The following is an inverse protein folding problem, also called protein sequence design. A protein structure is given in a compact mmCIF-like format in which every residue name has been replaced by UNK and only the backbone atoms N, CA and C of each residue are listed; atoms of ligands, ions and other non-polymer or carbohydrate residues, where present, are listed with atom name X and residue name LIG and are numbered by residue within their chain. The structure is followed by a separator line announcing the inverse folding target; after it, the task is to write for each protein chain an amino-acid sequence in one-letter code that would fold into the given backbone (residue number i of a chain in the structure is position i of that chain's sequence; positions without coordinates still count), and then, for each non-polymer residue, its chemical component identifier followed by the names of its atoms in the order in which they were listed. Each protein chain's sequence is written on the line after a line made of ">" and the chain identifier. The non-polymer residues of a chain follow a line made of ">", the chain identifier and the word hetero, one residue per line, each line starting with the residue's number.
data_IF_576998768486
#
_entry.id   IF_576998768486
#
_cell.length_a   1.000
_cell.length_b   1.000
_cell.length_c   1.000
_cell.angle_alpha   90.00
_cell.angle_beta   90.00
_cell.angle_gamma   90.00
#
_symmetry.space_group_name_H-M   'P 1'
#
loop_
_entity.id
_entity.type
_entity.pdbx_description
1 polymer ?
#
# COMPACT_ATOMS: atom_id res chain seq x y z
N UNK A 1 -23.70 -13.64 -18.36
CA UNK A 1 -23.41 -13.57 -16.66
C UNK A 1 -22.23 -13.26 -15.88
N UNK A 2 -20.87 -13.78 -16.59
CA UNK A 2 -19.42 -13.90 -16.41
C UNK A 2 -19.15 -12.58 -15.78
N UNK A 3 -19.18 -11.92 -16.77
CA UNK A 3 -18.63 -10.46 -17.27
C UNK A 3 -18.95 -9.73 -16.12
N UNK A 4 -20.38 -9.31 -16.04
CA UNK A 4 -20.91 -8.38 -14.68
C UNK A 4 -20.37 -8.88 -13.42
N UNK A 5 -20.33 -10.14 -13.07
CA UNK A 5 -20.06 -10.65 -11.87
C UNK A 5 -18.55 -10.30 -11.32
N UNK A 6 -17.82 -10.95 -12.47
CA UNK A 6 -15.94 -10.35 -12.27
C UNK A 6 -15.79 -8.78 -12.39
N UNK A 7 -16.61 -7.73 -12.80
CA UNK A 7 -16.45 -6.23 -12.69
C UNK A 7 -16.98 -5.51 -11.28
N UNK A 8 -17.94 -6.61 -10.66
CA UNK A 8 -18.45 -6.34 -9.48
C UNK A 8 -17.56 -6.82 -8.38
N UNK A 9 -16.67 -7.72 -8.43
CA UNK A 9 -15.75 -8.33 -7.76
C UNK A 9 -14.64 -7.75 -7.75
N UNK A 10 -13.88 -7.29 -8.61
CA UNK A 10 -12.75 -6.04 -8.97
C UNK A 10 -13.22 -4.53 -8.16
N UNK A 11 -14.52 -4.20 -8.58
CA UNK A 11 -15.05 -2.63 -7.48
C UNK A 11 -15.15 -3.28 -6.39
N UNK A 12 -15.73 -4.25 -5.68
CA UNK A 12 -15.45 -4.32 -4.20
C UNK A 12 -13.88 -4.36 -3.85
N UNK A 13 -13.24 -5.13 -4.67
CA UNK A 13 -11.91 -5.01 -3.98
C UNK A 13 -11.11 -3.74 -4.79
N UNK A 14 -11.48 -2.95 -5.24
CA UNK A 14 -10.93 -1.48 -5.50
C UNK A 14 -11.06 -1.04 -4.13
N UNK A 15 -12.47 -0.77 -3.42
CA UNK A 15 -13.51 -0.25 -2.45
C UNK A 15 -12.76 -0.64 -1.41
N UNK A 16 -12.69 -2.12 -1.02
CA UNK A 16 -11.57 -2.06 0.05
C UNK A 16 -10.32 -1.95 0.50
N UNK A 17 -9.43 -1.87 -0.92
CA UNK A 17 -8.02 -1.03 -0.81
C UNK A 17 -8.22 0.13 -0.91
N UNK A 18 -9.07 0.82 -1.05
CA UNK A 18 -9.13 2.19 -0.71
C UNK A 18 -9.47 2.66 0.77
N UNK A 19 -10.59 2.03 1.37
CA UNK A 19 -10.47 1.96 2.50
C UNK A 19 -9.51 1.34 3.35
N UNK A 20 -8.99 0.47 3.09
CA UNK A 20 -7.49 0.11 3.90
C UNK A 20 -6.59 0.90 3.89
N UNK A 21 -6.70 1.74 3.01
CA UNK A 21 -5.32 2.70 2.71
C UNK A 21 -5.70 3.54 3.98
N UNK A 22 -6.88 4.55 4.47
CA UNK A 22 -7.11 5.04 5.62
C UNK A 22 -7.09 4.20 7.05
N UNK A 23 -7.32 3.01 7.13
CA UNK A 23 -7.57 1.76 8.19
C UNK A 23 -5.97 1.91 8.76
N UNK A 24 -5.18 1.24 7.84
CA UNK A 24 -3.90 1.08 8.27
C UNK A 24 -3.10 2.35 8.50
N UNK A 25 -3.32 3.54 7.98
CA UNK A 25 -2.48 4.23 8.69
C UNK A 25 -3.09 4.96 9.37
N UNK A 26 -4.01 4.98 9.89
CA UNK A 26 -4.60 5.45 11.35
C UNK A 26 -4.08 4.51 12.45
N UNK A 27 -4.33 3.35 12.34
CA UNK A 27 -3.96 1.85 12.79
C UNK A 27 -2.75 1.45 13.22
N UNK A 28 -2.31 1.78 12.18
CA UNK A 28 -0.73 0.85 12.09
C UNK A 28 -1.56 -1.05 11.81
N UNK A 29 0.13 -1.54 11.07
CA UNK A 29 -0.07 -3.02 10.49
C UNK A 29 -0.52 -3.61 11.63
N UNK A 30 -0.08 -3.62 12.73
CA UNK A 30 -0.33 -4.56 14.22
C UNK A 30 -2.17 -4.06 14.27
N UNK A 31 -2.35 -3.52 14.64
CA UNK A 31 -3.70 -3.39 15.09
C UNK A 31 -5.02 -2.74 14.03
N UNK A 32 -4.81 -2.69 12.87
CA UNK A 32 -5.68 -2.92 12.11
C UNK A 32 -6.13 -4.39 11.45
N UNK A 33 -7.33 -4.51 11.19
CA UNK A 33 -8.26 -5.86 10.88
C UNK A 33 -8.85 -5.56 9.57
N UNK A 34 -8.74 -7.05 9.22
CA UNK A 34 -9.70 -7.04 7.82
C UNK A 34 -10.90 -6.70 8.36
N UNK A 35 -11.89 -7.07 9.49
CA UNK A 35 -12.60 -6.90 9.84
C UNK A 35 -13.15 -5.07 9.53
N UNK A 36 -11.93 -4.34 10.58
CA UNK A 36 -12.00 -2.85 10.57
C UNK A 36 -12.41 -2.15 9.41
N UNK A 37 -11.62 -2.72 8.06
CA UNK A 37 -11.33 -2.34 6.55
C UNK A 37 -12.72 -2.49 5.85
N UNK A 38 -13.43 -4.02 6.58
CA UNK A 38 -15.10 -4.01 5.30
C UNK A 38 -15.61 -3.13 6.26
N UNK A 39 -15.85 -3.05 7.53
CA UNK A 39 -16.55 -2.44 8.13
C UNK A 39 -16.43 -0.80 7.71
N UNK A 40 -15.62 0.01 7.67
CA UNK A 40 -15.23 1.40 7.20
C UNK A 40 -15.50 1.21 5.38
N UNK A 41 -15.54 0.52 4.54
CA UNK A 41 -16.09 0.25 3.67
C UNK A 41 -17.33 -0.07 3.27
N UNK A 42 -18.14 -0.39 4.14
CA UNK A 42 -19.16 -0.61 4.04
C UNK A 42 -19.47 -1.85 3.45
N UNK A 43 -18.82 -2.89 3.88
CA UNK A 43 -19.21 -4.37 3.62
C UNK A 43 -18.85 -5.24 4.49
N UNK A 44 -19.49 -6.82 4.28
CA UNK A 44 -19.77 -7.32 5.59
C UNK A 44 -18.08 -8.34 5.66
N UNK A 45 -17.95 -8.91 6.56
CA UNK A 45 -16.52 -9.71 7.38
C UNK A 45 -16.62 -10.46 5.98
N UNK A 46 -17.33 -11.48 5.32
CA UNK A 46 -17.07 -12.34 4.69
C UNK A 46 -16.77 -11.97 3.13
N UNK A 47 -17.24 -10.95 2.95
CA UNK A 47 -17.11 -10.04 1.33
C UNK A 47 -15.53 -9.77 1.42
N UNK A 48 -15.17 -9.66 2.75
CA UNK A 48 -13.53 -9.01 2.65
C UNK A 48 -12.77 -9.65 2.73
N UNK A 49 -12.86 -11.22 3.15
CA UNK A 49 -12.01 -12.70 3.40
C UNK A 49 -12.59 -13.67 2.00
N UNK A 50 -13.56 -13.13 1.00
CA UNK A 50 -13.30 -13.53 -0.42
C UNK A 50 -12.75 -12.83 -1.10
N UNK A 51 -12.04 -11.87 -0.75
CA UNK A 51 -11.65 -11.02 -2.21
C UNK A 51 -10.19 -11.09 -1.29
N UNK A 52 -9.69 -11.22 -0.16
CA UNK A 52 -8.32 -11.33 0.34
C UNK A 52 -8.42 -12.28 1.51
N UNK A 53 -7.90 -13.76 1.51
CA UNK A 53 -8.04 -14.79 2.16
C UNK A 53 -7.09 -14.58 3.96
N UNK A 54 -6.46 -13.57 4.02
CA UNK A 54 -5.66 -13.44 4.81
C UNK A 54 -4.95 -11.83 4.85
N UNK A 55 -4.45 -11.23 6.29
CA UNK A 55 -4.01 -9.77 6.35
C UNK A 55 -2.82 -9.69 5.56
N UNK A 56 -2.11 -10.60 5.14
CA UNK A 56 -0.37 -10.51 4.38
C UNK A 56 -1.52 -10.64 3.19
N UNK A 57 -2.00 -11.19 2.54
CA UNK A 57 -2.70 -11.06 0.95
C UNK A 57 -3.16 -9.83 0.74
N UNK A 58 -3.79 -9.67 1.66
CA UNK A 58 -4.22 -7.72 1.33
C UNK A 58 -3.36 -6.68 1.75
N UNK A 59 -2.08 -7.10 2.60
CA UNK A 59 -1.15 -5.94 2.65
C UNK A 59 -0.70 -5.96 1.35
N UNK A 60 -0.22 -7.46 0.82
CA UNK A 60 0.71 -6.67 -0.36
C UNK A 60 -0.35 -6.10 -1.75
N UNK A 61 -1.53 -6.37 -1.70
CA UNK A 61 -2.17 -5.84 -2.74
C UNK A 61 -2.40 -4.22 -2.25
N UNK A 62 -2.35 -4.08 -0.67
CA UNK A 62 -2.58 -2.82 -0.95
C UNK A 62 -1.11 -1.52 -0.81
N UNK A 63 -0.22 -2.19 -0.54
CA UNK A 63 1.17 -2.13 -0.93
C UNK A 63 1.10 -2.05 -2.58
N UNK A 64 0.98 -2.64 -3.21
CA UNK A 64 0.45 -1.95 -4.96
C UNK A 64 -0.38 -1.00 -5.25
N UNK A 65 -1.24 -0.72 -4.19
CA UNK A 65 -2.06 0.32 -4.60
C UNK A 65 -1.66 1.72 -4.19
N UNK A 66 -0.94 1.31 -2.88
CA UNK A 66 0.32 2.44 -2.67
C UNK A 66 1.09 2.83 -3.56
N UNK A 67 1.80 1.77 -4.08
CA UNK A 67 2.76 2.01 -5.00
C UNK A 67 2.22 2.40 -6.34
N UNK A 68 1.45 2.56 -7.02
CA UNK A 68 0.52 3.25 -7.87
C UNK A 68 0.23 4.36 -7.56
N UNK A 69 -0.69 4.56 -6.14
CA UNK A 69 -0.49 6.88 -5.53
C UNK A 69 0.63 6.91 -5.87
N UNK A 70 1.79 6.09 -5.13
CA UNK A 70 3.28 7.36 -5.06
C UNK A 70 3.51 7.66 -6.55
N UNK A 71 3.67 6.83 -7.40
CA UNK A 71 3.91 6.87 -8.99
C UNK A 71 3.04 7.65 -9.54
N UNK A 72 1.63 8.29 -9.76
CA UNK A 72 0.65 8.56 -10.02
C UNK A 72 1.35 10.42 -9.77
N UNK A 73 2.30 11.04 -8.92
CA UNK A 73 2.91 12.55 -8.79
C UNK A 73 2.48 12.96 -7.71
N UNK A 74 2.46 14.01 -7.51
CA UNK A 74 2.63 14.92 -6.33
C UNK A 74 1.27 15.22 -5.52
N UNK A 75 0.16 15.07 -7.20
CA UNK A 75 -1.37 15.65 -6.12
C UNK A 75 -1.79 14.15 -5.53
N UNK A 76 -1.58 12.58 -5.33
CA UNK A 76 -2.11 12.06 -5.18
C UNK A 76 -1.36 11.15 -3.61
N UNK A 77 -0.17 11.91 -3.13
CA UNK A 77 0.65 12.07 -2.09
C UNK A 77 0.36 12.92 -1.54
N UNK A 78 -0.74 13.86 -1.13
CA UNK A 78 -1.07 14.76 -0.48
C UNK A 78 -2.25 14.29 0.33
N UNK A 79 -2.40 12.96 0.07
CA UNK A 79 -3.30 12.17 0.96
C UNK A 79 -3.23 11.85 2.04
N UNK A 80 -3.91 12.49 3.31
CA UNK A 80 -3.76 12.00 4.45
C UNK A 80 -3.16 10.77 5.40
N UNK A 81 -3.18 9.91 4.64
CA UNK A 81 -2.56 8.43 4.45
C UNK A 81 -1.57 8.16 3.68
N UNK A 82 -0.85 8.81 3.20
CA UNK A 82 0.23 8.87 2.44
C UNK A 82 1.43 8.62 3.31
N UNK A 83 1.53 10.05 4.23
CA UNK A 83 2.78 9.93 5.02
C UNK A 83 3.00 8.62 5.92
N UNK A 84 1.75 8.64 6.44
CA UNK A 84 1.90 8.06 7.83
C UNK A 84 1.81 6.22 7.18
N UNK A 85 1.41 5.99 6.12
CA UNK A 85 1.70 4.43 5.39
C UNK A 85 3.36 4.17 4.83
N UNK A 86 3.67 5.69 4.21
CA UNK A 86 5.21 5.26 4.21
C UNK A 86 6.22 5.04 4.77
N UNK A 87 5.85 5.53 6.12
CA UNK A 87 6.67 5.42 7.12
C UNK A 87 6.79 3.83 7.69
N UNK A 88 5.58 3.24 7.49
CA UNK A 88 4.83 2.04 8.01
C UNK A 88 5.79 1.00 6.98
N UNK A 89 5.28 0.84 5.58
CA UNK A 89 5.59 0.48 4.84
C UNK A 89 7.42 0.18 4.73
N UNK A 90 7.97 1.55 4.92
CA UNK A 90 9.46 1.73 5.40
C UNK A 90 9.90 0.71 6.25
N UNK A 91 9.34 0.99 7.46
CA UNK A 91 9.70 0.39 9.09
C UNK A 91 9.75 -1.16 8.99
N UNK A 92 8.41 -1.91 7.95
CA UNK A 92 8.13 -3.25 7.75
C UNK A 92 9.43 -3.93 6.62
N UNK A 93 9.59 -2.89 5.49
CA UNK A 93 10.85 -3.07 4.48
C UNK A 93 11.96 -3.53 5.04
N UNK A 94 12.05 -2.59 6.35
CA UNK A 94 13.61 -3.06 6.76
C UNK A 94 13.53 -4.74 7.85
N UNK A 95 12.34 -5.57 8.01
CA UNK A 95 12.07 -6.35 8.99
C UNK A 95 11.52 -7.63 8.06
N UNK A 96 11.06 -7.64 6.27
CA UNK A 96 10.81 -8.16 5.41
C UNK A 96 11.68 -8.05 4.62
N UNK A 97 12.29 -9.36 3.85
CA UNK A 97 13.37 -8.74 2.83
C UNK A 97 12.56 -8.66 1.34
N UNK A 98 11.07 -9.29 1.34
CA UNK A 98 10.32 -9.09 0.17
C UNK A 98 9.82 -7.93 -0.17
N UNK A 99 9.52 -7.44 1.44
CA UNK A 99 8.68 -5.86 0.66
C UNK A 99 10.09 -4.72 0.99
N UNK A 100 10.87 -5.13 1.59
CA UNK A 100 12.26 -4.54 1.17
C UNK A 100 12.50 -4.03 -0.18
N UNK A 101 12.64 -5.48 -1.18
CA UNK A 101 12.63 -5.14 -2.40
C UNK A 101 11.80 -4.47 -3.35
N UNK A 102 10.47 -4.57 -3.00
CA UNK A 102 9.17 -4.03 -3.89
C UNK A 102 9.23 -2.42 -3.03
N UNK A 103 9.55 -1.98 -1.62
CA UNK A 103 9.85 -0.86 -1.51
C UNK A 103 10.92 -0.20 -2.28
N UNK A 104 11.82 -0.75 -2.25
CA UNK A 104 13.50 0.10 -3.37
C UNK A 104 12.99 0.50 -4.32
N UNK A 105 11.88 -0.43 -5.33
CA UNK A 105 11.77 -0.23 -6.55
C UNK A 105 10.77 0.80 -6.51
N UNK A 106 9.48 1.32 -5.46
CA UNK A 106 8.83 2.15 -5.96
C UNK A 106 9.41 3.62 -5.47
N UNK A 107 10.41 3.22 -4.96
CA UNK A 107 11.36 4.40 -4.53
C UNK A 107 12.22 4.87 -5.58
N UNK A 108 12.61 3.55 -5.99
CA UNK A 108 13.59 4.42 -6.85
C UNK A 108 12.72 5.10 -8.75
N UNK A 109 11.68 4.41 -8.58
CA UNK A 109 10.80 5.06 -9.59
C UNK A 109 9.76 6.47 -9.48
N UNK A 110 10.01 6.93 -7.88
CA UNK A 110 9.46 7.69 -7.46
C UNK A 110 9.99 8.80 -8.52
N UNK A 111 9.14 9.71 -8.98
CA UNK A 111 9.40 10.80 -10.16
C UNK A 111 10.41 11.89 -9.51
N UNK A 112 11.42 12.22 -10.05
CA UNK A 112 12.39 13.67 -9.81
C UNK A 112 11.17 14.20 -9.51
N UNK A 113 10.36 14.82 -8.07
CA UNK A 113 10.23 16.23 -7.35
C UNK A 113 10.94 17.08 -6.61
N UNK A 114 11.46 17.89 -6.99
CA UNK A 114 12.07 19.14 -6.34
C UNK A 114 11.04 19.75 -5.16
N UNK A 115 10.34 18.33 -4.55
CA UNK A 115 9.52 18.92 -3.40
C UNK A 115 10.58 17.95 -2.05
N UNK A 116 9.60 18.81 -0.87
CA UNK A 116 10.27 17.92 0.45
C UNK A 116 10.19 16.59 0.40
N UNK A 117 8.56 15.87 -0.03
CA UNK A 117 8.34 14.89 -0.46
C UNK A 117 9.38 13.64 -1.14
N UNK A 118 9.68 14.76 -2.29
CA UNK A 118 10.88 13.79 -3.34
C UNK A 118 11.81 13.38 -2.66
N UNK A 119 11.98 15.08 -2.15
CA UNK A 119 13.51 14.40 -1.02
C UNK A 119 13.43 12.96 -0.04
N UNK A 120 12.24 13.28 0.73
CA UNK A 120 12.46 12.29 1.99
C UNK A 120 12.13 11.10 0.97
N UNK A 121 11.41 10.86 0.15
CA UNK A 121 11.60 9.93 -0.35
C UNK A 121 13.00 8.98 -1.19
N UNK A 122 13.50 10.05 -1.66
CA UNK A 122 14.87 9.89 -2.29
C UNK A 122 16.06 9.48 -1.31
N UNK A 123 16.00 10.47 -0.16
CA UNK A 123 16.85 10.32 1.11
C UNK A 123 16.31 8.54 1.58
N UNK A 124 15.45 8.39 1.69
CA UNK A 124 14.61 7.11 2.42
C UNK A 124 15.59 5.98 1.10
N UNK A 125 15.09 6.36 0.13
CA UNK A 125 15.96 5.62 -1.11
C UNK A 125 17.71 5.20 -1.14
N UNK A 126 18.17 5.97 -0.62
CA UNK A 126 20.02 6.10 0.10
C UNK A 126 20.03 5.52 1.12
N UNK A 127 19.14 5.45 2.08
CA UNK A 127 19.20 5.02 3.43
C UNK A 127 18.99 3.63 3.41
N UNK A 128 18.04 2.45 2.37
CA UNK A 128 17.65 1.60 2.81
C UNK A 128 18.92 0.87 1.12
N UNK A 129 19.62 0.23 1.52
CA UNK A 129 20.89 -0.22 0.88
C UNK A 129 20.00 -1.09 -0.74
N UNK A 130 20.24 -0.71 -1.67
CA UNK A 130 19.77 -1.11 -3.23
C UNK A 130 20.00 -2.95 -2.80
N UNK A 131 18.71 -3.74 -2.80
CA UNK A 131 19.10 -5.02 -3.35
C UNK A 131 19.28 -5.00 -4.43
N UNK A 132 20.67 -4.81 -4.85
CA UNK A 132 21.47 -5.73 -6.16
C UNK A 132 22.42 -6.72 -5.26
N UNK A 133 21.95 -7.85 -6.46
CA UNK A 133 22.66 -8.76 -5.96
C UNK A 133 24.20 -8.74 -6.20
N UNK A 134 24.65 -9.65 -4.93
CA UNK A 134 26.15 -9.63 -5.21
C UNK A 134 26.58 -10.32 -6.06
N UNK A 135 27.02 -10.00 -7.03
CA UNK A 135 27.96 -11.10 -8.17
C UNK A 135 28.85 -12.35 -7.50
#
# INVERSE_FOLDING_TARGET
>A
MGIVRQRRKAETRALLLQAGLGVFAERGVEFATLDDVAQTAGFTKGAIYRQFPSKGAFMLALFEQYAAVARAGPGARQAPWFIPLTLQFAAHAMRDPLLRRRFAVVLAEAPDGGTADGQLLKALGRVLPSAAPAQ
#
